data_IF_940186870838
#
_entry.id   IF_940186870838
#
_cell.length_a   1.000
_cell.length_b   1.000
_cell.length_c   1.000
_cell.angle_alpha   90.00
_cell.angle_beta   90.00
_cell.angle_gamma   90.00
#
_symmetry.space_group_name_H-M   'P 1'
#
loop_
_entity.id
_entity.type
_entity.pdbx_description
1 polymer ?
#
# COMPACT_ATOMS: atom_id res chain seq x y z
N UNK A 1 18.73 -31.19 33.93
CA UNK A 1 19.86 -30.80 34.63
C UNK A 1 20.76 -31.27 33.16
N UNK A 2 21.25 -30.18 32.47
CA UNK A 2 22.32 -30.08 31.96
C UNK A 2 23.91 -30.11 32.01
N UNK A 3 23.96 -31.44 31.06
CA UNK A 3 25.42 -31.60 31.32
C UNK A 3 26.45 -31.58 30.06
N UNK A 4 27.19 -31.10 29.60
CA UNK A 4 28.13 -30.39 28.42
C UNK A 4 29.64 -31.40 28.73
N UNK A 5 30.09 -32.46 29.46
CA UNK A 5 31.37 -32.68 29.69
C UNK A 5 31.60 -32.98 28.17
N UNK A 6 32.81 -32.45 28.26
CA UNK A 6 34.41 -32.64 26.98
C UNK A 6 34.15 -34.39 26.78
N UNK A 7 34.34 -35.17 25.84
CA UNK A 7 34.68 -36.58 26.09
C UNK A 7 35.63 -37.02 26.94
N UNK A 8 35.60 -38.01 27.75
CA UNK A 8 36.44 -38.31 28.88
C UNK A 8 36.46 -37.75 29.85
N UNK A 9 35.26 -36.93 30.67
CA UNK A 9 35.43 -36.03 31.52
C UNK A 9 34.09 -36.27 32.15
N UNK A 10 33.53 -36.38 33.39
CA UNK A 10 35.10 -36.06 34.67
C UNK A 10 35.98 -37.31 34.71
N UNK A 11 37.08 -36.55 34.95
CA UNK A 11 38.23 -37.51 35.06
C UNK A 11 38.57 -38.23 36.26
N UNK A 12 37.70 -38.00 37.59
CA UNK A 12 37.53 -38.35 38.99
C UNK A 12 39.10 -38.40 39.73
N UNK A 13 39.78 -37.64 39.15
CA UNK A 13 40.92 -37.27 40.23
C UNK A 13 40.39 -36.87 40.91
N UNK A 14 41.27 -37.02 42.65
CA UNK A 14 40.75 -36.42 43.97
C UNK A 14 41.29 -34.72 44.44
N UNK A 15 41.98 -34.58 43.57
CA UNK A 15 42.72 -33.03 43.54
C UNK A 15 41.85 -32.24 41.99
N UNK A 16 40.42 -32.67 41.34
CA UNK A 16 39.97 -31.91 40.47
C UNK A 16 38.67 -31.73 40.81
N UNK A 17 38.63 -31.04 41.48
CA UNK A 17 37.01 -30.61 42.07
C UNK A 17 36.08 -29.49 42.04
N UNK A 18 36.48 -28.67 41.28
CA UNK A 18 36.20 -27.70 40.14
C UNK A 18 35.79 -27.63 38.86
N UNK A 19 35.24 -27.07 38.63
CA UNK A 19 34.87 -27.13 36.45
C UNK A 19 35.10 -25.60 36.18
N UNK A 20 35.93 -25.85 35.03
CA UNK A 20 36.54 -25.15 33.98
C UNK A 20 35.45 -25.19 32.24
N UNK A 21 35.20 -24.06 31.81
CA UNK A 21 34.47 -23.89 30.70
C UNK A 21 35.27 -23.71 29.50
N UNK A 22 36.17 -24.84 28.40
CA UNK A 22 36.55 -23.97 27.58
C UNK A 22 35.74 -23.74 26.44
N UNK A 23 36.70 -21.78 26.41
CA UNK A 23 36.20 -20.70 25.17
C UNK A 23 35.95 -21.41 23.16
N UNK A 24 37.23 -22.32 23.24
CA UNK A 24 37.75 -23.02 22.11
C UNK A 24 36.43 -24.01 21.57
N UNK A 25 36.00 -24.99 22.66
CA UNK A 25 34.99 -26.39 22.50
C UNK A 25 33.71 -26.22 23.40
N UNK A 26 33.28 -25.06 24.23
CA UNK A 26 32.16 -25.07 24.85
C UNK A 26 32.02 -25.92 25.79
N UNK A 27 32.71 -26.97 25.67
CA UNK A 27 31.85 -28.13 26.83
C UNK A 27 33.18 -28.12 28.19
N UNK A 28 33.11 -28.55 29.18
CA UNK A 28 33.03 -28.65 30.60
C UNK A 28 34.61 -29.77 30.84
N UNK A 29 35.48 -29.06 31.45
CA UNK A 29 36.32 -29.89 31.60
C UNK A 29 36.56 -29.87 33.66
N UNK A 30 36.74 -31.27 34.20
CA UNK A 30 37.09 -31.00 35.66
C UNK A 30 38.36 -30.69 35.92
N UNK A 31 39.06 -29.83 36.75
CA UNK A 31 40.21 -28.91 37.31
C UNK A 31 40.65 -29.04 38.70
N UNK A 32 41.78 -28.96 39.05
CA UNK A 32 42.08 -28.12 40.34
C UNK A 32 41.99 -26.89 40.73
N UNK A 33 41.06 -26.81 41.93
CA UNK A 33 40.34 -25.56 42.08
C UNK A 33 41.29 -24.47 42.52
N UNK A 34 42.98 -24.62 42.23
CA UNK A 34 43.83 -24.16 43.20
C UNK A 34 44.63 -23.66 42.04
N UNK A 35 44.15 -24.25 40.10
CA UNK A 35 44.84 -22.84 39.55
C UNK A 35 44.12 -22.23 39.16
N UNK A 36 44.98 -20.92 38.19
CA UNK A 36 44.32 -20.01 37.83
C UNK A 36 43.79 -19.54 36.63
N UNK A 37 42.64 -19.39 36.46
CA UNK A 37 41.58 -19.08 35.62
C UNK A 37 41.11 -18.19 35.78
N UNK A 38 40.40 -17.55 34.31
CA UNK A 38 39.61 -16.35 34.30
C UNK A 38 38.26 -16.92 35.09
N UNK A 39 37.73 -15.78 35.61
CA UNK A 39 36.10 -16.35 35.96
C UNK A 39 35.15 -15.74 35.16
N UNK A 40 34.12 -15.86 34.98
CA UNK A 40 32.94 -15.54 34.46
C UNK A 40 32.00 -15.54 35.61
N UNK A 41 31.41 -14.33 35.81
CA UNK A 41 30.43 -14.03 37.13
C UNK A 41 29.32 -14.17 36.30
N UNK A 42 28.18 -14.85 36.91
CA UNK A 42 27.39 -14.63 36.60
C UNK A 42 26.09 -13.97 37.43
N UNK A 43 25.10 -12.90 36.77
CA UNK A 43 24.37 -11.97 37.75
C UNK A 43 22.87 -12.76 37.37
N UNK A 44 22.21 -13.10 38.09
CA UNK A 44 20.83 -13.00 37.90
C UNK A 44 20.25 -11.97 38.41
N UNK A 45 20.00 -11.53 37.32
CA UNK A 45 19.18 -9.85 37.19
C UNK A 45 17.59 -10.24 36.76
N UNK A 46 16.79 -10.17 37.42
CA UNK A 46 15.29 -10.45 37.71
C UNK A 46 14.92 -9.04 37.06
N UNK A 47 14.47 -9.04 36.19
CA UNK A 47 13.67 -8.18 35.13
C UNK A 47 15.32 -7.14 34.71
N UNK A 48 16.05 -7.68 33.50
CA UNK A 48 16.63 -6.55 32.54
C UNK A 48 15.87 -6.63 31.76
N UNK A 49 15.85 -5.27 31.47
CA UNK A 49 14.95 -4.73 30.40
C UNK A 49 16.38 -4.54 29.37
N UNK A 50 15.56 -5.49 28.15
CA UNK A 50 16.48 -5.75 27.29
C UNK A 50 16.25 -4.79 25.71
N UNK A 51 15.39 -3.92 25.89
CA UNK A 51 14.79 -2.78 25.10
C UNK A 51 15.78 -1.14 25.75
N UNK A 52 16.56 -1.38 26.99
CA UNK A 52 16.99 0.05 27.51
C UNK A 52 17.64 0.97 26.26
N UNK A 53 18.33 0.35 25.46
CA UNK A 53 19.04 0.69 24.40
C UNK A 53 18.57 1.07 23.00
N UNK A 54 16.82 0.66 22.51
CA UNK A 54 16.11 -0.03 21.77
C UNK A 54 17.37 -0.88 20.59
N UNK A 55 17.43 -2.32 20.76
CA UNK A 55 18.19 -2.75 19.54
C UNK A 55 17.84 -2.94 18.45
N UNK A 56 16.56 -2.54 18.18
CA UNK A 56 15.73 -2.37 16.94
C UNK A 56 16.20 -0.92 16.51
N UNK A 57 16.58 -1.41 14.97
CA UNK A 57 16.60 0.12 14.07
C UNK A 57 15.27 0.67 13.38
N UNK A 58 14.37 -0.14 13.08
CA UNK A 58 13.17 0.42 12.11
C UNK A 58 12.04 -0.64 12.62
N UNK A 59 11.78 -0.40 14.63
CA UNK A 59 10.67 -1.55 14.79
C UNK A 59 10.29 -0.98 16.17
N UNK A 60 9.49 -1.57 16.93
CA UNK A 60 9.47 -1.45 18.33
C UNK A 60 9.83 -2.90 18.95
N UNK A 61 11.00 -2.54 19.74
CA UNK A 61 11.37 -3.76 21.00
C UNK A 61 10.91 -4.25 21.88
N UNK A 62 10.25 -5.62 21.77
CA UNK A 62 9.69 -5.75 23.31
C UNK A 62 10.75 -6.94 23.91
N UNK A 63 10.46 -6.12 25.75
CA UNK A 63 11.56 -7.35 26.10
C UNK A 63 10.91 -8.43 26.61
N UNK A 64 12.19 -9.74 26.74
CA UNK A 64 11.04 -10.93 27.44
C UNK A 64 12.12 -11.30 28.59
N UNK A 65 12.06 -12.58 29.00
CA UNK A 65 12.18 -12.97 30.12
C UNK A 65 14.02 -12.71 30.35
N UNK A 66 14.52 -13.04 29.02
CA UNK A 66 16.03 -13.50 29.14
C UNK A 66 16.80 -12.84 27.17
N UNK A 67 15.71 -12.60 26.74
CA UNK A 67 15.87 -11.51 25.90
C UNK A 67 15.02 -10.28 24.67
N UNK A 68 15.34 -9.73 24.15
CA UNK A 68 14.43 -8.78 22.97
C UNK A 68 13.60 -9.67 22.15
N UNK A 69 13.07 -9.18 21.41
CA UNK A 69 12.10 -9.02 20.52
C UNK A 69 11.88 -7.85 19.50
N UNK A 70 11.98 -7.88 18.16
CA UNK A 70 11.49 -6.74 17.57
C UNK A 70 10.24 -7.11 17.02
N UNK A 71 9.42 -6.01 16.49
CA UNK A 71 8.08 -5.73 15.79
C UNK A 71 8.37 -5.05 14.63
N UNK A 72 8.88 -5.07 13.65
CA UNK A 72 9.71 -4.45 12.59
C UNK A 72 8.40 -3.41 11.91
N UNK A 73 8.95 -2.52 11.75
CA UNK A 73 7.52 -1.17 11.19
C UNK A 73 7.29 -1.85 9.76
N UNK A 74 6.37 -1.24 9.17
CA UNK A 74 6.42 -1.41 7.45
C UNK A 74 7.22 -1.62 6.25
N UNK A 75 7.26 -2.17 5.69
CA UNK A 75 8.89 -2.62 4.59
C UNK A 75 9.84 -2.89 5.49
N UNK A 76 9.90 -2.69 6.34
CA UNK A 76 11.45 -3.56 7.20
C UNK A 76 10.82 -5.23 7.87
N UNK A 77 12.09 -5.56 7.64
CA UNK A 77 12.86 -7.35 8.31
C UNK A 77 13.57 -7.53 9.04
N UNK A 78 14.19 -8.88 8.86
CA UNK A 78 15.09 -9.06 9.84
C UNK A 78 14.98 -9.12 11.45
N UNK A 79 15.79 -9.69 12.56
CA UNK A 79 15.61 -9.92 13.73
C UNK A 79 15.95 -8.43 14.45
N UNK A 80 16.80 -7.95 13.80
CA UNK A 80 16.68 -6.01 14.33
C UNK A 80 16.25 -5.06 12.84
N UNK A 81 15.26 -5.71 12.49
CA UNK A 81 14.97 -4.60 11.57
C UNK A 81 15.51 -3.89 10.22
N UNK A 82 16.73 -4.30 9.91
CA UNK A 82 17.80 -3.84 9.37
C UNK A 82 17.74 -4.03 7.93
N UNK A 83 16.96 -4.96 7.53
CA UNK A 83 16.72 -5.13 5.92
C UNK A 83 15.23 -4.12 5.65
N UNK A 84 15.55 -3.30 4.74
CA UNK A 84 14.64 -2.84 3.90
C UNK A 84 14.27 -3.28 2.69
N UNK A 85 12.62 -3.20 2.62
CA UNK A 85 11.56 -4.00 1.57
C UNK A 85 10.90 -2.78 1.01
N UNK A 86 11.18 -2.83 -0.35
CA UNK A 86 10.50 -1.98 -1.17
C UNK A 86 9.17 -2.47 -2.10
N UNK A 87 8.04 -2.46 -2.06
CA UNK A 87 6.76 -2.82 -1.73
C UNK A 87 5.87 -2.19 -2.90
N UNK A 88 5.07 -3.07 -3.52
CA UNK A 88 4.16 -2.46 -4.46
C UNK A 88 3.04 -3.56 -4.15
N UNK A 89 1.48 -3.33 -5.09
CA UNK A 89 0.43 -3.96 -4.11
C UNK A 89 0.34 -5.58 -4.41
N UNK A 90 1.23 -6.29 -4.82
CA UNK A 90 1.43 -7.64 -5.63
C UNK A 90 2.53 -8.19 -4.91
N UNK A 91 3.63 -7.61 -4.80
CA UNK A 91 4.97 -7.81 -4.06
C UNK A 91 5.92 -6.95 -3.60
N UNK A 92 7.12 -7.65 -3.10
CA UNK A 92 7.92 -6.82 -1.88
C UNK A 92 9.57 -7.31 -2.58
N UNK A 93 10.30 -5.83 -2.56
CA UNK A 93 11.50 -6.53 -3.44
C UNK A 93 12.54 -5.93 -2.09
N UNK A 94 13.69 -7.24 -2.19
CA UNK A 94 15.09 -6.73 -0.88
C UNK A 94 16.45 -6.60 -2.06
N UNK A 95 16.85 -5.12 -2.11
CA UNK A 95 18.15 -5.28 -3.29
C UNK A 95 19.21 -5.59 -2.15
N UNK A 96 20.01 -6.45 -2.19
CA UNK A 96 21.49 -7.06 -1.92
C UNK A 96 22.63 -5.97 -3.27
N UNK A 97 23.16 -5.06 -2.43
CA UNK A 97 24.03 -4.11 -3.27
C UNK A 97 25.74 -4.68 -3.64
N UNK A 98 25.91 -5.60 -2.84
CA UNK A 98 27.25 -6.71 -3.07
C UNK A 98 26.57 -7.83 -4.35
N UNK A 99 27.76 -7.99 -4.94
CA UNK A 99 27.28 -9.06 -6.13
C UNK A 99 27.57 -10.33 -6.29
N UNK A 100 26.66 -11.53 -6.76
CA UNK A 100 27.02 -12.66 -5.94
C UNK A 100 27.09 -13.31 -7.11
N UNK A 101 27.19 -14.66 -7.27
CA UNK A 101 26.99 -15.39 -7.85
C UNK A 101 25.51 -16.26 -8.09
N UNK A 102 25.05 -16.37 -9.26
CA UNK A 102 23.84 -17.13 -9.53
C UNK A 102 23.34 -18.30 -7.85
N UNK A 103 24.31 -19.06 -7.48
CA UNK A 103 23.89 -20.06 -6.60
C UNK A 103 24.16 -18.90 -5.23
N UNK A 104 24.78 -18.14 -4.93
CA UNK A 104 25.18 -17.48 -3.76
C UNK A 104 23.90 -16.37 -3.74
N UNK A 105 23.34 -15.99 -4.65
CA UNK A 105 22.50 -14.87 -4.64
C UNK A 105 20.73 -15.78 -3.92
N UNK A 106 20.63 -16.88 -4.86
CA UNK A 106 19.42 -18.06 -4.43
C UNK A 106 19.61 -17.66 -2.56
N UNK A 107 20.76 -18.79 -2.36
CA UNK A 107 21.15 -19.10 -1.40
C UNK A 107 20.87 -17.46 0.07
N UNK A 108 21.33 -16.65 -0.27
CA UNK A 108 21.15 -14.92 0.05
C UNK A 108 19.75 -15.40 0.38
N UNK A 109 18.79 -15.14 -0.66
CA UNK A 109 17.25 -14.88 -0.19
C UNK A 109 16.75 -16.14 0.31
N UNK A 110 17.38 -17.28 0.52
CA UNK A 110 16.60 -18.22 1.30
C UNK A 110 17.14 -17.91 2.45
N UNK A 111 18.11 -17.21 2.86
CA UNK A 111 18.07 -17.18 4.25
C UNK A 111 17.63 -15.80 4.82
N UNK A 112 16.85 -15.14 4.07
CA UNK A 112 15.67 -14.18 4.68
C UNK A 112 14.62 -14.73 5.01
N UNK A 113 14.43 -16.00 5.10
CA UNK A 113 13.20 -16.84 5.67
C UNK A 113 13.21 -16.84 6.98
N UNK A 114 12.17 -17.03 7.89
CA UNK A 114 10.68 -16.34 7.54
C UNK A 114 10.95 -14.79 6.89
N UNK A 115 10.28 -14.47 6.48
CA UNK A 115 9.74 -13.05 5.92
C UNK A 115 9.21 -12.67 6.70
N UNK A 116 8.93 -11.26 7.52
CA UNK A 116 7.23 -11.21 8.55
C UNK A 116 7.58 -9.27 8.39
N UNK A 117 6.29 -9.22 7.34
CA UNK A 117 6.37 -7.88 7.40
C UNK A 117 4.67 -6.69 7.78
N UNK A 118 4.45 -6.41 8.90
CA UNK A 118 3.30 -5.79 9.19
C UNK A 118 2.12 -5.08 8.46
N UNK A 119 2.43 -5.15 7.16
CA UNK A 119 1.48 -4.80 6.01
C UNK A 119 -0.02 -5.63 6.54
N UNK A 120 -1.08 -4.38 6.69
CA UNK A 120 -2.47 -4.93 6.55
C UNK A 120 -3.31 -5.75 5.35
N UNK A 121 -2.49 -6.82 4.61
CA UNK A 121 -3.03 -7.26 4.08
C UNK A 121 -3.00 -8.81 3.88
N UNK A 122 -1.38 -8.88 4.31
CA UNK A 122 -1.74 -10.45 4.83
C UNK A 122 -0.85 -10.74 6.22
N UNK A 123 -1.13 -11.17 7.09
CA UNK A 123 -0.47 -11.51 8.87
C UNK A 123 -0.21 -13.03 8.02
N UNK A 124 0.92 -12.80 7.77
CA UNK A 124 1.48 -14.16 7.40
C UNK A 124 3.52 -14.30 7.02
N UNK A 125 3.89 -16.16 7.56
CA UNK A 125 5.26 -15.83 7.11
C UNK A 125 5.34 -16.20 5.83
N UNK A 126 6.45 -15.64 4.64
CA UNK A 126 6.52 -16.07 3.52
C UNK A 126 7.87 -16.21 3.14
N UNK A 127 8.25 -17.02 1.99
CA UNK A 127 9.51 -17.71 1.86
C UNK A 127 9.79 -16.70 0.74
N UNK A 128 10.69 -15.68 0.93
CA UNK A 128 11.57 -15.12 -0.11
C UNK A 128 12.01 -15.90 -1.48
N UNK A 129 12.20 -15.62 -2.21
CA UNK A 129 13.26 -16.19 -4.12
C UNK A 129 13.71 -15.15 -4.46
N UNK A 130 14.58 -15.60 -5.22
CA UNK A 130 15.20 -14.66 -6.13
C UNK A 130 14.20 -14.07 -6.97
N UNK A 131 14.36 -12.69 -7.90
CA UNK A 131 13.46 -12.22 -8.35
C UNK A 131 12.81 -12.80 -9.51
N UNK A 132 11.65 -12.70 -9.50
CA UNK A 132 10.96 -13.70 -10.95
C UNK A 132 10.15 -12.92 -11.77
N UNK A 133 10.44 -12.20 -13.06
CA UNK A 133 9.07 -11.56 -14.07
C UNK A 133 8.62 -12.54 -14.88
N UNK A 134 7.51 -12.99 -14.65
CA UNK A 134 6.67 -14.21 -15.39
C UNK A 134 5.82 -13.28 -16.37
N UNK A 135 5.50 -12.02 -16.58
CA UNK A 135 4.40 -11.27 -17.21
C UNK A 135 4.88 -9.85 -17.72
N UNK A 136 4.08 -9.51 -18.80
CA UNK A 136 4.14 -8.05 -19.08
C UNK A 136 4.10 -7.19 -18.22
N UNK A 137 2.97 -7.50 -17.34
CA UNK A 137 2.46 -6.71 -15.85
C UNK A 137 3.57 -6.68 -15.09
N UNK A 138 4.56 -7.67 -14.55
CA UNK A 138 6.06 -7.62 -13.75
C UNK A 138 6.67 -7.13 -14.32
N UNK A 139 6.90 -7.17 -15.90
CA UNK A 139 8.28 -6.45 -16.36
C UNK A 139 7.99 -4.70 -16.29
N UNK A 140 6.71 -4.27 -16.10
CA UNK A 140 6.29 -2.52 -15.89
C UNK A 140 6.34 -2.42 -14.41
N UNK A 141 5.99 -3.61 -13.63
CA UNK A 141 6.21 -3.46 -12.10
C UNK A 141 7.72 -3.19 -11.72
N UNK A 142 8.52 -3.95 -12.38
CA UNK A 142 10.00 -3.87 -12.10
C UNK A 142 10.73 -2.81 -13.09
N UNK A 143 9.80 -2.23 -13.92
CA UNK A 143 10.98 -1.04 -14.11
C UNK A 143 10.72 -0.08 -13.10
N UNK A 144 9.80 0.76 -12.88
CA UNK A 144 9.75 1.75 -11.76
C UNK A 144 10.56 1.22 -10.54
N UNK A 145 10.94 -0.13 -10.68
CA UNK A 145 11.60 -0.50 -9.17
C UNK A 145 12.97 -0.04 -9.53
N UNK A 146 13.85 -0.14 -10.97
CA UNK A 146 14.87 -0.02 -11.08
C UNK A 146 15.34 1.08 -11.59
N UNK A 147 14.19 2.23 -11.39
CA UNK A 147 14.79 3.38 -11.69
C UNK A 147 15.40 4.31 -9.86
N UNK A 148 14.65 3.52 -8.57
CA UNK A 148 15.21 3.13 -7.41
C UNK A 148 16.61 2.44 -7.43
N UNK A 149 16.87 1.68 -8.21
CA UNK A 149 18.13 1.10 -8.10
C UNK A 149 19.41 1.74 -9.07
N UNK A 150 19.51 2.54 -8.79
CA UNK A 150 19.98 3.41 -10.32
C UNK A 150 21.63 3.02 -10.53
N UNK A 151 22.14 2.62 -9.67
CA UNK A 151 23.82 1.94 -9.59
C UNK A 151 24.15 0.48 -10.28
N UNK A 152 22.93 -0.09 -10.16
CA UNK A 152 23.10 -1.54 -10.73
C UNK A 152 22.67 -1.49 -12.25
N UNK A 153 23.42 -2.50 -12.80
CA UNK A 153 23.64 -3.09 -14.64
C UNK A 153 22.77 -4.04 -14.86
N UNK A 154 22.78 -5.45 -13.89
CA UNK A 154 22.47 -6.53 -13.74
C UNK A 154 22.02 -7.12 -12.37
N UNK A 155 20.30 -7.54 -12.65
CA UNK A 155 20.01 -8.46 -11.92
C UNK A 155 19.87 -9.70 -12.61
N UNK A 156 20.10 -10.47 -11.14
CA UNK A 156 19.92 -11.92 -11.56
C UNK A 156 18.27 -12.14 -11.50
N UNK A 157 17.64 -12.99 -12.63
CA UNK A 157 16.40 -13.58 -12.64
C UNK A 157 16.63 -15.55 -12.24
N UNK A 158 15.17 -15.81 -11.88
CA UNK A 158 15.11 -16.98 -11.16
C UNK A 158 15.32 -17.90 -12.42
N UNK A 159 15.88 -17.93 -13.46
CA UNK A 159 16.12 -18.36 -14.78
C UNK A 159 16.98 -19.64 -15.01
N UNK A 160 17.08 -20.93 -15.25
CA UNK A 160 17.88 -21.22 -15.93
C UNK A 160 17.80 -22.13 -17.16
N UNK A 161 18.85 -23.16 -17.51
CA UNK A 161 18.84 -24.14 -18.20
C UNK A 161 19.69 -24.81 -17.94
N UNK A 162 18.89 -25.93 -17.61
CA UNK A 162 19.56 -27.74 -17.54
C UNK A 162 20.09 -28.22 -17.97
N UNK A 163 19.68 -28.47 -19.11
CA UNK A 163 20.09 -28.98 -20.54
C UNK A 163 21.01 -28.28 -21.02
N UNK A 164 21.41 -27.19 -21.01
CA UNK A 164 22.04 -26.18 -21.83
C UNK A 164 22.05 -26.03 -23.42
N UNK A 165 20.10 -26.51 -23.84
CA UNK A 165 19.67 -26.42 -25.38
C UNK A 165 19.13 -25.08 -25.60
N UNK A 166 19.49 -23.81 -24.78
CA UNK A 166 18.97 -22.74 -24.90
C UNK A 166 17.46 -22.68 -24.87
N UNK A 167 17.14 -23.55 -23.83
CA UNK A 167 14.71 -23.43 -23.58
C UNK A 167 15.44 -23.23 -21.90
N UNK A 168 16.14 -21.67 -21.36
CA UNK A 168 15.68 -21.38 -20.63
C UNK A 168 14.15 -21.99 -19.65
N UNK A 169 13.66 -22.38 -18.62
CA UNK A 169 13.10 -22.88 -17.30
C UNK A 169 13.31 -21.09 -16.41
N UNK A 170 12.25 -20.67 -16.26
CA UNK A 170 11.93 -19.80 -15.15
C UNK A 170 11.03 -20.13 -14.30
N UNK A 171 11.49 -20.56 -12.94
CA UNK A 171 10.41 -20.86 -12.21
C UNK A 171 10.30 -19.48 -10.90
N UNK A 172 9.07 -19.53 -10.55
CA UNK A 172 8.48 -19.17 -9.87
C UNK A 172 8.28 -20.16 -8.44
N UNK A 173 8.98 -20.13 -7.17
CA UNK A 173 8.86 -20.74 -6.06
C UNK A 173 7.10 -21.34 -6.00
N UNK A 174 6.04 -20.41 -6.37
CA UNK A 174 4.72 -20.92 -6.54
C UNK A 174 3.81 -20.09 -7.65
N UNK A 175 4.45 -19.79 -8.46
CA UNK A 175 3.26 -19.33 -9.97
C UNK A 175 3.56 -20.38 -11.04
N UNK A 176 4.03 -21.44 -10.87
CA UNK A 176 4.66 -21.96 -12.06
C UNK A 176 5.98 -21.46 -12.77
N UNK A 177 5.73 -22.69 -13.61
CA UNK A 177 7.07 -22.60 -14.89
C UNK A 177 6.71 -21.82 -16.22
N UNK A 178 7.48 -20.93 -16.40
CA UNK A 178 7.65 -20.15 -17.55
C UNK A 178 8.87 -20.63 -18.25
N UNK A 179 8.50 -21.21 -19.69
CA UNK A 179 9.32 -21.18 -20.76
C UNK A 179 9.23 -20.32 -21.88
N UNK A 180 8.54 -19.73 -22.11
CA UNK A 180 8.17 -19.06 -23.69
C UNK A 180 8.57 -17.54 -23.12
N UNK A 181 9.96 -17.51 -22.77
CA UNK A 181 10.55 -15.91 -22.31
C UNK A 181 10.22 -15.06 -23.87
N UNK A 182 9.71 -14.04 -23.79
CA UNK A 182 10.48 -13.09 -25.00
C UNK A 182 10.80 -11.24 -24.90
N UNK A 183 11.48 -10.91 -24.10
CA UNK A 183 11.68 -10.07 -23.44
C UNK A 183 13.06 -9.42 -23.53
N UNK A 184 14.18 -10.61 -24.29
CA UNK A 184 15.61 -10.14 -24.80
C UNK A 184 15.65 -9.51 -25.43
N UNK A 185 17.17 -9.17 -24.76
CA UNK A 185 18.06 -8.43 -25.82
C UNK A 185 17.91 -8.15 -27.06
N UNK A 186 18.58 -7.78 -27.96
CA UNK A 186 18.75 -8.02 -29.25
C UNK A 186 19.91 -8.94 -29.30
N UNK A 187 19.99 -9.93 -30.08
CA UNK A 187 21.20 -11.19 -30.61
C UNK A 187 20.77 -12.53 -28.89
N UNK A 188 19.53 -12.33 -28.11
CA UNK A 188 19.84 -13.29 -26.74
C UNK A 188 18.59 -13.92 -27.44
N UNK A 189 18.47 -14.90 -26.68
CA UNK A 189 20.05 -15.64 -25.78
C UNK A 189 20.69 -15.99 -27.15
N UNK A 190 22.22 -15.86 -26.22
CA UNK A 190 23.43 -15.73 -27.69
C UNK A 190 23.82 -17.22 -27.36
N UNK A 191 24.16 -17.80 -26.08
CA UNK A 191 24.27 -19.51 -25.86
C UNK A 191 25.07 -20.10 -26.54
N UNK A 192 26.58 -19.94 -26.06
CA UNK A 192 28.06 -20.93 -26.41
C UNK A 192 27.86 -22.28 -25.42
N UNK A 193 26.95 -22.24 -24.92
CA UNK A 193 26.79 -23.82 -24.08
C UNK A 193 27.44 -23.67 -22.41
N UNK A 194 27.71 -22.06 -22.50
CA UNK A 194 28.05 -21.96 -20.94
C UNK A 194 27.36 -21.22 -20.14
N UNK A 195 26.18 -20.42 -20.73
CA UNK A 195 25.82 -19.39 -20.24
C UNK A 195 24.89 -19.98 -19.72
N UNK A 196 24.21 -20.84 -18.95
CA UNK A 196 23.02 -20.90 -18.37
C UNK A 196 21.98 -20.84 -17.06
N UNK A 197 22.28 -19.48 -17.02
CA UNK A 197 21.34 -18.32 -16.29
C UNK A 197 20.82 -17.18 -16.74
N UNK A 198 19.98 -16.29 -16.26
CA UNK A 198 19.80 -15.38 -17.02
C UNK A 198 19.95 -14.11 -16.01
N UNK A 199 20.15 -12.61 -16.50
CA UNK A 199 20.26 -11.49 -16.09
C UNK A 199 19.30 -10.42 -16.62
N UNK A 200 18.87 -9.76 -16.11
CA UNK A 200 18.38 -8.39 -16.87
C UNK A 200 18.96 -7.13 -16.78
N UNK A 201 18.87 -6.70 -17.66
CA UNK A 201 20.07 -5.50 -18.21
C UNK A 201 19.22 -4.28 -17.49
N UNK A 202 19.43 -3.90 -16.40
CA UNK A 202 18.43 -2.99 -15.62
C UNK A 202 18.03 -1.45 -16.51
N UNK A 203 18.64 -1.26 -17.86
CA UNK A 203 18.64 0.40 -17.81
C UNK A 203 17.77 0.36 -19.16
N UNK A 204 17.69 -0.80 -20.00
CA UNK A 204 16.86 -0.92 -20.81
C UNK A 204 15.51 -2.18 -20.71
N UNK A 205 15.49 -2.73 -19.35
CA UNK A 205 14.79 -3.75 -19.30
C UNK A 205 14.34 -4.89 -20.53
N UNK A 206 15.47 -5.53 -20.63
CA UNK A 206 15.68 -6.61 -21.82
C UNK A 206 16.81 -7.64 -21.06
N UNK A 207 16.64 -9.00 -21.39
CA UNK A 207 16.90 -10.12 -20.83
C UNK A 207 18.41 -10.71 -21.59
N UNK A 208 19.12 -11.22 -20.63
CA UNK A 208 20.57 -11.59 -21.19
C UNK A 208 21.14 -13.23 -20.73
N UNK A 209 21.32 -14.28 -21.51
CA UNK A 209 21.93 -15.42 -20.94
C UNK A 209 23.67 -14.91 -20.49
N UNK A 210 23.66 -15.83 -19.38
CA UNK A 210 24.83 -15.27 -18.36
C UNK A 210 25.25 -16.58 -17.78
N UNK A 211 26.66 -16.66 -17.77
CA UNK A 211 27.31 -17.68 -16.88
C UNK A 211 26.67 -17.45 -15.32
N UNK A 212 26.42 -18.68 -14.70
CA UNK A 212 25.82 -18.82 -13.74
C UNK A 212 27.20 -18.47 -12.58
N UNK A 213 28.80 -18.59 -13.05
CA UNK A 213 29.70 -18.10 -12.15
C UNK A 213 29.75 -16.49 -12.48
N UNK A 214 29.16 -16.00 -12.83
CA UNK A 214 29.45 -14.24 -13.08
C UNK A 214 29.06 -13.93 -11.69
N UNK A 215 29.15 -12.57 -11.42
CA UNK A 215 28.76 -11.79 -10.37
C UNK A 215 28.05 -10.88 -10.46
N UNK A 216 27.06 -10.74 -10.17
CA UNK A 216 25.56 -9.54 -10.28
C UNK A 216 24.71 -9.11 -9.39
N UNK A 217 23.91 -8.11 -9.21
CA UNK A 217 23.27 -7.49 -7.76
C UNK A 217 21.84 -8.92 -7.45
N UNK A 218 21.74 -8.53 -6.86
CA UNK A 218 20.48 -9.75 -5.92
C UNK A 218 19.30 -8.76 -5.68
N UNK A 219 18.56 -9.38 -6.49
CA UNK A 219 16.95 -9.03 -5.70
C UNK A 219 16.39 -10.14 -5.09
N UNK A 220 15.44 -10.07 -4.02
CA UNK A 220 15.06 -11.16 -3.49
C UNK A 220 13.86 -10.29 -3.66
N UNK A 221 12.33 -11.19 -3.62
CA UNK A 221 11.53 -11.17 -3.40
C UNK A 221 10.34 -11.68 -2.95
N UNK A 222 9.39 -11.32 -2.26
CA UNK A 222 8.19 -12.06 -1.92
C UNK A 222 7.04 -11.77 -2.30
N UNK A 223 6.16 -12.91 -2.05
CA UNK A 223 4.72 -12.29 -2.78
C UNK A 223 3.91 -11.88 -1.70
N UNK A 224 2.78 -10.43 -1.73
CA UNK A 224 1.99 -10.21 -0.69
C UNK A 224 0.69 -10.82 -0.66
N UNK A 225 0.15 -11.90 -1.87
CA UNK A 225 -1.23 -12.07 -2.23
C UNK A 225 -0.56 -13.69 -2.07
N UNK A 226 -1.81 -14.48 -1.79
CA UNK A 226 -2.00 -15.79 -1.33
C UNK A 226 -1.79 -16.28 -3.21
N UNK A 227 -0.98 -17.15 -3.35
CA UNK A 227 -1.16 -17.88 -4.90
C UNK A 227 -2.55 -18.59 -5.11
N UNK A 228 -3.23 -18.36 -4.19
CA UNK A 228 -4.49 -19.10 -5.26
C UNK A 228 -5.46 -17.76 -4.23
N UNK A 229 -6.80 -17.31 -4.67
CA UNK A 229 -7.39 -16.34 -4.63
C UNK A 229 -8.36 -16.71 -3.47
N UNK A 230 -7.92 -16.27 -2.37
CA UNK A 230 -8.66 -16.27 -1.27
C UNK A 230 -10.30 -15.23 -1.27
N UNK A 231 -11.34 -16.22 -1.08
CA UNK A 231 -12.60 -15.69 -1.44
C UNK A 231 -12.30 -14.94 -0.12
N UNK A 232 -11.70 -13.49 0.29
CA UNK A 232 -11.74 -13.07 1.57
C UNK A 232 -13.11 -12.42 1.88
N UNK A 233 -14.67 -12.57 1.01
CA UNK A 233 -15.81 -12.59 1.24
C UNK A 233 -16.20 -13.33 1.88
N UNK A 234 -15.81 -14.54 2.04
CA UNK A 234 -16.40 -15.84 2.34
C UNK A 234 -16.45 -15.98 3.94
N UNK A 235 -16.18 -14.65 4.69
CA UNK A 235 -16.31 -14.28 6.24
C UNK A 235 -16.83 -13.26 6.03
N UNK A 236 -17.91 -13.04 4.99
CA UNK A 236 -18.79 -11.90 5.36
C UNK A 236 -17.96 -10.60 6.21
N UNK A 237 -16.67 -9.99 5.33
CA UNK A 237 -16.45 -8.62 6.57
C UNK A 237 -17.25 -7.39 5.92
N UNK A 238 -18.09 -7.48 5.48
CA UNK A 238 -18.62 -6.22 5.19
C UNK A 238 -19.99 -5.98 6.19
N UNK A 239 -19.94 -5.29 7.24
CA UNK A 239 -21.13 -5.36 8.14
C UNK A 239 -22.24 -5.05 7.25
N UNK A 240 -22.36 -3.81 6.63
CA UNK A 240 -24.00 -3.47 6.27
C UNK A 240 -23.14 -3.24 4.53
N UNK A 241 -23.22 -3.88 3.66
CA UNK A 241 -23.06 -3.85 2.13
C UNK A 241 -22.83 -5.29 1.85
N UNK A 242 -22.31 -5.22 0.59
CA UNK A 242 -22.06 -6.50 -0.84
C UNK A 242 -20.33 -6.20 -0.22
N UNK A 243 -20.14 -7.82 -0.49
CA UNK A 243 -18.91 -7.60 -0.16
C UNK A 243 -18.19 -8.32 -1.82
N UNK A 244 -17.31 -7.50 -2.24
CA UNK A 244 -16.57 -8.36 -3.83
C UNK A 244 -15.38 -8.23 -3.53
N UNK A 245 -15.11 -9.78 -3.75
CA UNK A 245 -13.62 -10.20 -3.92
C UNK A 245 -12.60 -9.63 -4.98
N UNK A 246 -11.34 -9.95 -4.56
CA UNK A 246 -10.14 -9.62 -5.05
C UNK A 246 -9.09 -10.01 -4.87
N UNK A 247 -7.85 -9.68 -5.86
CA UNK A 247 -7.14 -10.81 -5.85
C UNK A 247 -6.17 -10.37 -4.11
N UNK A 248 -5.76 -11.13 -3.46
CA UNK A 248 -5.80 -10.51 -1.78
C UNK A 248 -6.21 -10.00 -1.01
N UNK A 249 -7.13 -8.95 -1.44
CA UNK A 249 -7.95 -7.95 -1.12
C UNK A 249 -9.59 -7.89 -1.58
N UNK A 250 -10.31 -7.77 -0.78
CA UNK A 250 -12.11 -7.01 -0.85
C UNK A 250 -12.01 -5.84 -0.97
N UNK A 251 -13.31 -5.36 -1.80
CA UNK A 251 -13.83 -4.18 -1.76
C UNK A 251 -15.58 -4.13 -0.93
N UNK A 252 -15.71 -3.46 -0.32
CA UNK A 252 -17.49 -3.66 0.00
C UNK A 252 -18.15 -2.20 -0.32
N UNK A 253 -19.11 -2.52 -0.86
CA UNK A 253 -20.14 -1.60 -1.35
C UNK A 253 -20.91 -1.32 -0.31
N UNK A 254 -20.88 -0.43 0.22
CA UNK A 254 -22.03 0.00 1.67
C UNK A 254 -23.45 -0.13 0.62
N UNK A 255 -24.43 -0.28 2.06
CA UNK A 255 -25.69 -0.03 1.72
C UNK A 255 -25.80 1.42 2.09
N UNK A 256 -26.76 1.91 1.74
CA UNK A 256 -27.36 2.70 2.09
C UNK A 256 -27.39 3.60 3.33
N UNK A 257 -27.07 4.99 3.76
CA UNK A 257 -26.37 5.27 5.16
C UNK A 257 -25.13 4.50 5.68
N UNK A 258 -24.34 4.04 5.24
CA UNK A 258 -23.20 3.41 5.64
C UNK A 258 -21.98 3.98 4.80
N UNK A 259 -21.04 4.00 5.47
CA UNK A 259 -19.79 4.33 4.70
C UNK A 259 -18.60 3.43 5.81
N UNK A 260 -17.20 3.56 4.79
CA UNK A 260 -15.96 2.71 5.97
C UNK A 260 -15.69 1.72 5.13
N UNK A 261 -14.39 1.21 5.31
CA UNK A 261 -13.86 0.07 4.39
C UNK A 261 -14.87 -1.15 4.30
N UNK A 262 -15.30 -1.13 5.79
CA UNK A 262 -16.22 -2.20 5.62
C UNK A 262 -17.50 -2.07 6.33
N UNK A 263 -18.04 -1.22 6.08
CA UNK A 263 -19.33 -0.48 5.97
C UNK A 263 -19.99 -0.76 7.50
N UNK A 264 -18.63 0.32 8.45
CA UNK A 264 -19.09 -0.27 10.12
C UNK A 264 -19.93 1.26 10.44
N UNK A 265 -19.93 2.19 9.23
CA UNK A 265 -20.00 3.58 10.04
C UNK A 265 -21.25 4.47 9.69
N UNK A 266 -22.39 4.61 10.44
CA UNK A 266 -23.23 4.85 10.23
C UNK A 266 -22.83 6.48 9.87
N UNK A 267 -23.57 6.97 8.08
CA UNK A 267 -23.35 8.31 7.79
C UNK A 267 -24.49 8.92 7.27
N UNK A 268 -24.94 10.16 7.78
CA UNK A 268 -26.05 10.76 7.22
C UNK A 268 -25.52 11.63 6.34
N UNK A 269 -25.93 11.93 5.39
CA UNK A 269 -25.48 13.03 4.05
C UNK A 269 -27.43 13.95 3.51
N UNK A 270 -27.00 15.46 4.00
CA UNK A 270 -27.44 16.33 3.07
C UNK A 270 -27.25 16.62 2.52
N UNK A 271 -28.14 16.26 1.01
CA UNK A 271 -27.50 16.35 -0.42
C UNK A 271 -28.38 17.43 -1.25
N UNK A 272 -27.72 17.72 -2.02
CA UNK A 272 -28.57 18.55 -3.07
C UNK A 272 -28.47 18.48 -4.70
N UNK A 273 -28.56 18.88 -5.29
CA UNK A 273 -29.11 18.37 -6.64
C UNK A 273 -27.26 18.21 -7.19
N UNK A 274 -26.36 18.40 -6.96
CA UNK A 274 -25.49 18.58 -7.83
C UNK A 274 -24.55 17.83 -6.69
N UNK A 275 -24.47 18.17 -5.27
CA UNK A 275 -23.59 17.48 -4.11
C UNK A 275 -24.16 16.96 -3.37
N UNK A 276 -23.73 15.75 -2.02
CA UNK A 276 -24.02 15.68 -0.99
C UNK A 276 -22.62 15.69 0.06
N UNK A 277 -23.18 16.34 1.47
CA UNK A 277 -22.95 16.54 2.53
C UNK A 277 -22.90 15.92 3.78
N UNK A 278 -21.64 16.39 4.18
CA UNK A 278 -21.88 15.15 5.84
C UNK A 278 -20.79 16.14 6.61
N UNK A 279 -21.82 16.43 8.20
CA UNK A 279 -20.98 16.93 8.92
C UNK A 279 -20.22 16.33 10.16
N UNK A 280 -19.15 16.77 10.39
CA UNK A 280 -18.55 15.80 11.50
C UNK A 280 -18.64 17.51 12.66
N UNK A 281 -19.31 17.36 13.70
CA UNK A 281 -19.19 18.30 14.56
C UNK A 281 -18.05 18.59 15.63
N UNK A 282 -17.44 17.10 16.10
CA UNK A 282 -15.83 17.17 16.20
C UNK A 282 -14.96 17.93 15.23
N UNK A 283 -13.95 19.05 16.04
CA UNK A 283 -13.08 19.78 15.84
C UNK A 283 -11.77 19.17 15.24
N UNK A 284 -11.23 18.91 14.25
CA UNK A 284 -9.99 18.49 14.20
C UNK A 284 -9.05 19.31 13.48
N UNK A 285 -8.04 19.02 13.74
CA UNK A 285 -7.03 19.71 12.22
C UNK A 285 -7.12 19.40 10.96
N UNK A 286 -7.11 20.06 10.38
CA UNK A 286 -6.87 20.09 8.39
C UNK A 286 -6.71 18.82 8.26
N UNK A 287 -5.13 18.24 8.07
CA UNK A 287 -4.93 16.78 7.89
C UNK A 287 -5.92 15.66 8.47
N UNK A 288 -6.33 15.76 10.36
CA UNK A 288 -6.98 14.96 10.31
C UNK A 288 -8.68 15.01 9.80
N UNK A 289 -9.00 16.30 9.49
CA UNK A 289 -10.33 16.35 8.46
C UNK A 289 -10.01 15.45 7.15
N UNK A 290 -9.46 16.04 6.47
CA UNK A 290 -8.70 15.23 5.27
C UNK A 290 -9.14 13.41 5.56
N UNK A 291 -8.28 12.91 6.24
CA UNK A 291 -8.12 11.66 6.68
C UNK A 291 -9.48 10.70 7.44
N UNK A 292 -10.35 11.62 7.69
CA UNK A 292 -11.56 11.63 8.57
C UNK A 292 -12.64 11.45 6.94
N UNK A 293 -12.73 12.59 6.24
CA UNK A 293 -13.43 12.02 5.13
C UNK A 293 -12.82 10.67 4.55
N UNK A 294 -11.65 10.59 4.12
CA UNK A 294 -11.13 9.73 3.00
C UNK A 294 -11.66 8.25 4.01
N UNK A 295 -11.99 8.05 5.28
CA UNK A 295 -12.55 6.93 6.04
C UNK A 295 -13.56 6.35 5.52
N UNK A 296 -14.32 7.87 4.94
CA UNK A 296 -16.00 7.24 5.09
C UNK A 296 -16.24 6.46 3.60
N UNK A 297 -14.99 6.31 2.97
CA UNK A 297 -14.76 5.67 1.43
C UNK A 297 -15.00 3.95 1.73
N UNK A 298 -15.98 3.41 1.22
CA UNK A 298 -16.99 3.91 -0.04
C UNK A 298 -18.11 4.45 0.32
N UNK A 299 -18.66 5.35 -0.42
CA UNK A 299 -19.77 5.68 -0.17
C UNK A 299 -20.80 5.42 -1.32
N UNK A 300 -22.28 4.76 -0.74
CA UNK A 300 -23.32 4.78 -1.50
C UNK A 300 -24.27 5.51 -1.04
N UNK A 301 -25.37 6.37 -2.39
CA UNK A 301 -26.39 6.94 -1.85
C UNK A 301 -27.66 6.35 -3.36
N UNK A 302 -28.63 6.08 -2.57
CA UNK A 302 -30.06 6.00 -2.81
C UNK A 302 -30.76 6.72 -3.43
N UNK A 303 -30.36 7.88 -4.82
CA UNK A 303 -31.03 8.81 -5.15
C UNK A 303 -30.97 8.54 -6.95
N UNK A 304 -32.32 8.80 -7.47
CA UNK A 304 -32.68 8.50 -8.60
C UNK A 304 -31.45 9.26 -9.76
N UNK A 305 -30.44 9.69 -9.54
CA UNK A 305 -29.50 10.72 -10.03
C UNK A 305 -27.74 9.84 -10.01
N UNK A 306 -27.79 8.69 -8.76
CA UNK A 306 -26.74 8.74 -8.69
C UNK A 306 -26.51 6.85 -8.48
N UNK A 307 -26.45 6.42 -9.47
CA UNK A 307 -25.91 4.61 -9.09
C UNK A 307 -24.26 4.55 -9.66
N UNK A 308 -24.26 4.43 -8.23
CA UNK A 308 -22.59 4.21 -8.13
C UNK A 308 -21.76 4.55 -6.79
N UNK A 309 -20.52 3.46 -6.76
CA UNK A 309 -19.82 3.87 -5.60
C UNK A 309 -19.04 4.92 -6.11
N UNK A 310 -19.03 6.25 -4.82
CA UNK A 310 -17.66 7.08 -4.82
C UNK A 310 -17.10 7.92 -3.65
N UNK A 311 -16.07 8.38 -3.68
CA UNK A 311 -15.53 8.61 -2.97
C UNK A 311 -15.66 10.52 -2.00
N UNK A 312 -15.74 10.31 -0.54
CA UNK A 312 -15.71 11.74 -0.12
C UNK A 312 -14.20 12.06 -0.13
N UNK A 313 -14.72 13.07 -0.42
CA UNK A 313 -13.64 14.14 -0.04
C UNK A 313 -13.57 15.28 1.24
N UNK A 314 -13.08 16.20 1.47
CA UNK A 314 -12.69 17.63 2.50
C UNK A 314 -13.55 18.51 1.29
N UNK A 315 -14.40 19.06 2.14
CA UNK A 315 -15.12 20.55 1.05
C UNK A 315 -14.72 21.02 0.03
N UNK A 316 -15.10 21.12 -1.33
CA UNK A 316 -14.55 21.89 -1.82
C UNK A 316 -15.71 23.26 -2.69
N UNK A 317 -15.28 24.03 -2.91
CA UNK A 317 -16.18 25.12 -3.15
C UNK A 317 -15.18 25.78 -4.40
N UNK A 318 -15.56 25.41 -5.76
CA UNK A 318 -14.91 26.05 -6.98
C UNK A 318 -15.56 26.55 -7.41
N UNK A 319 -16.95 27.55 -7.16
CA UNK A 319 -17.59 28.61 -8.42
C UNK A 319 -18.65 29.13 -7.24
N UNK A 320 -19.11 30.28 -7.79
CA UNK A 320 -19.85 31.54 -6.88
C UNK A 320 -21.43 30.52 -7.10
N UNK A 321 -21.82 29.53 -8.09
CA UNK A 321 -22.93 29.01 -7.64
C UNK A 321 -22.80 28.10 -6.45
N UNK A 322 -21.43 27.42 -6.25
CA UNK A 322 -21.50 26.24 -4.93
C UNK A 322 -21.32 27.09 -3.93
N UNK A 323 -20.96 28.10 -3.73
CA UNK A 323 -21.02 28.84 -2.76
C UNK A 323 -22.20 29.28 -2.14
N UNK A 324 -23.36 29.51 -3.25
CA UNK A 324 -24.49 29.77 -2.88
C UNK A 324 -25.22 28.31 -2.06
N UNK A 325 -24.74 27.20 -3.00
CA UNK A 325 -25.76 26.30 -2.73
C UNK A 325 -25.55 26.01 -1.12
N UNK A 326 -23.51 26.18 -0.71
CA UNK A 326 -23.20 25.78 0.53
C UNK A 326 -23.90 26.78 1.29
N UNK A 327 -24.32 28.09 1.30
CA UNK A 327 -24.79 28.55 2.23
C UNK A 327 -25.71 28.52 2.60
N UNK A 328 -27.00 28.12 1.72
CA UNK A 328 -28.04 27.27 2.05
C UNK A 328 -28.58 25.95 3.12
N UNK A 329 -26.30 25.43 3.13
CA UNK A 329 -26.27 24.15 3.90
C UNK A 329 -25.76 24.50 5.69
N UNK A 330 -25.03 25.72 5.35
CA UNK A 330 -24.68 26.32 6.40
C UNK A 330 -25.52 26.85 7.42
N UNK A 331 -27.25 27.34 6.95
CA UNK A 331 -27.90 27.56 8.07
C UNK A 331 -28.05 26.42 8.91
N UNK A 332 -27.83 25.07 8.68
CA UNK A 332 -28.67 23.49 9.07
C UNK A 332 -26.89 23.14 10.07
N UNK A 333 -25.79 24.34 9.90
CA UNK A 333 -24.33 23.71 11.22
C UNK A 333 -24.80 25.07 11.32
N UNK A 334 -25.37 25.83 11.90
CA UNK A 334 -25.62 26.67 12.85
C UNK A 334 -24.61 27.06 14.16
N UNK A 335 -24.22 25.64 14.55
CA UNK A 335 -23.50 25.29 15.88
C UNK A 335 -22.23 25.53 15.94
N UNK A 336 -21.81 25.76 13.90
CA UNK A 336 -19.96 25.06 13.49
C UNK A 336 -19.39 27.23 12.99
N UNK A 337 -18.35 27.52 13.76
CA UNK A 337 -18.10 29.34 13.29
C UNK A 337 -17.23 28.86 11.87
N UNK A 338 -16.39 27.59 11.99
CA UNK A 338 -15.54 27.61 10.67
C UNK A 338 -15.56 26.23 10.10
N UNK A 339 -15.62 25.95 9.45
CA UNK A 339 -15.19 24.43 8.32
C UNK A 339 -14.08 24.94 7.81
N UNK A 340 -13.66 23.83 7.19
CA UNK A 340 -12.47 23.69 6.52
C UNK A 340 -12.80 23.74 5.20
N UNK A 341 -11.86 23.70 4.16
CA UNK A 341 -11.62 23.70 2.71
C UNK A 341 -10.88 23.13 2.09
N UNK A 342 -10.88 22.14 1.21
CA UNK A 342 -9.58 21.55 0.66
C UNK A 342 -8.62 22.49 -0.35
N UNK A 343 -8.47 23.58 0.45
CA UNK A 343 -7.34 24.78 -0.36
C UNK A 343 -6.25 24.58 0.57
N UNK A 344 -5.10 24.44 0.47
CA UNK A 344 -3.66 24.74 0.82
C UNK A 344 -2.58 25.27 0.30
N UNK A 345 -1.56 25.95 0.75
CA UNK A 345 -0.36 26.82 0.41
C UNK A 345 0.98 25.82 0.56
N UNK A 346 0.92 24.49 -0.78
CA UNK A 346 1.92 24.23 -0.30
C UNK A 346 3.91 24.81 -0.21
N UNK A 347 3.79 25.92 -0.87
CA UNK A 347 4.97 26.67 -0.91
C UNK A 347 4.88 28.21 -0.01
N UNK A 348 4.19 27.91 0.75
CA UNK A 348 3.92 28.86 1.82
C UNK A 348 4.32 30.63 1.39
N UNK A 349 3.74 30.98 0.03
CA UNK A 349 4.25 31.98 -0.95
C UNK A 349 2.57 33.15 -0.87
N UNK A 350 1.72 32.62 -0.38
CA UNK A 350 0.03 33.11 -0.48
C UNK A 350 -0.60 32.73 -1.48
N UNK A 351 0.29 31.89 -2.73
CA UNK A 351 -1.13 30.87 -3.91
C UNK A 351 -1.34 29.55 -3.16
N UNK A 352 -2.69 30.11 -2.69
CA UNK A 352 -2.90 28.82 -2.15
C UNK A 352 -3.92 27.87 -3.47
N UNK A 353 -4.17 27.10 -3.33
CA UNK A 353 -4.19 25.61 -4.54
C UNK A 353 -5.68 25.38 -4.04
N UNK A 354 -6.58 24.95 -4.40
CA UNK A 354 -7.79 24.44 -4.12
C UNK A 354 -7.57 23.28 -5.08
N UNK A 355 -8.11 21.86 -4.52
CA UNK A 355 -7.79 20.52 -5.45
C UNK A 355 -9.23 19.87 -4.70
N UNK A 356 -9.88 19.78 -6.04
CA UNK A 356 -10.65 18.16 -6.09
C UNK A 356 -10.62 17.44 -6.83
N UNK A 357 -10.84 16.27 -6.41
CA UNK A 357 -10.44 14.53 -7.35
C UNK A 357 -11.19 14.45 -8.34
N UNK A 358 -12.49 15.46 -8.51
CA UNK A 358 -13.29 15.26 -9.76
C UNK A 358 -13.21 16.63 -10.30
N UNK A 359 -13.27 17.89 -9.82
CA UNK A 359 -13.73 18.95 -10.27
C UNK A 359 -12.37 19.60 -10.88
N UNK A 360 -11.29 19.45 -10.63
CA UNK A 360 -9.88 19.97 -11.07
C UNK A 360 -9.17 21.00 -9.81
N UNK A 361 -8.69 21.86 -10.48
CA UNK A 361 -7.36 22.77 -9.39
C UNK A 361 -8.70 24.12 -9.21
N UNK A 362 -8.62 25.01 -8.53
CA UNK A 362 -8.69 26.48 -8.32
C UNK A 362 -7.55 26.86 -7.80
N UNK A 363 -7.21 27.93 -8.19
CA UNK A 363 -5.81 29.07 -8.14
C UNK A 363 -6.55 30.25 -8.40
N UNK A 364 -7.23 30.84 -8.52
CA UNK A 364 -8.21 32.16 -8.29
C UNK A 364 -9.44 32.02 -7.27
N UNK A 365 -8.41 32.34 -5.85
CA UNK A 365 -9.66 32.06 -5.12
C UNK A 365 -9.95 33.43 -4.94
N UNK A 366 -11.35 33.98 -4.91
CA UNK A 366 -11.93 35.49 -4.73
C UNK A 366 -13.03 36.01 -3.21
N UNK A 367 -13.16 34.91 -2.86
CA UNK A 367 -14.43 34.94 -1.73
C UNK A 367 -13.95 34.96 -0.60
N UNK A 368 -12.50 36.00 0.06
CA UNK A 368 -12.14 36.24 0.91
C UNK A 368 -12.59 36.89 1.82
N UNK A 369 -12.58 37.01 3.41
CA UNK A 369 -12.95 38.17 4.34
C UNK A 369 -11.80 39.22 4.14
N UNK A 370 -12.71 40.43 4.44
CA UNK A 370 -11.78 41.33 4.28
C UNK A 370 -10.05 41.56 4.91
N UNK A 371 -9.69 41.61 4.36
CA UNK A 371 -7.91 42.01 4.61
C UNK A 371 -7.35 40.90 4.35
N UNK A 372 -7.97 39.27 4.33
CA UNK A 372 -7.58 38.37 3.82
C UNK A 372 -7.15 37.94 2.67
N UNK A 373 -6.30 37.03 2.17
CA UNK A 373 -5.43 36.09 2.66
C UNK A 373 -4.44 37.02 3.86
N UNK A 374 -4.15 37.37 5.31
CA UNK A 374 -2.98 37.55 5.79
C UNK A 374 -1.78 36.64 6.49
N UNK A 375 -2.07 36.05 6.37
CA UNK A 375 -0.75 35.13 7.51
C UNK A 375 0.06 34.57 7.17
N UNK A 376 0.41 34.80 5.51
CA UNK A 376 2.40 34.12 4.79
C UNK A 376 2.22 33.35 5.18
N UNK A 377 3.52 32.18 5.15
CA UNK A 377 3.72 30.97 4.94
C UNK A 377 3.51 30.61 6.62
N UNK A 378 2.75 30.75 7.43
CA UNK A 378 2.92 29.86 8.53
C UNK A 378 0.87 30.11 8.53
N UNK A 379 -0.09 29.86 7.57
CA UNK A 379 -1.08 29.61 7.46
C UNK A 379 -1.90 29.60 6.17
N UNK A 380 -1.28 28.12 5.76
CA UNK A 380 -1.08 27.56 4.79
C UNK A 380 -2.45 26.65 4.32
N UNK A 381 -3.70 26.62 5.04
CA UNK A 381 -4.45 25.52 4.89
C UNK A 381 -6.05 27.27 5.30
N UNK A 382 -6.92 27.06 4.56
CA UNK A 382 -7.82 27.50 3.89
C UNK A 382 -9.40 27.17 4.95
N UNK A 383 -10.33 28.00 6.16
CA UNK A 383 -11.25 27.78 6.69
C UNK A 383 -12.24 28.56 6.48
N UNK A 384 -13.75 28.30 5.73
CA UNK A 384 -14.91 29.53 5.66
C UNK A 384 -15.59 29.78 7.21
N UNK A 385 -15.89 31.18 7.22
CA UNK A 385 -16.62 31.35 8.41
C UNK A 385 -18.32 31.11 7.90
N UNK A 386 -18.75 30.17 8.68
CA UNK A 386 -20.22 30.23 8.15
C UNK A 386 -21.18 31.39 8.79
N UNK A 387 -20.61 32.39 9.49
CA UNK A 387 -21.78 33.48 9.89
C UNK A 387 -21.98 34.49 8.71
N UNK A 388 -20.97 34.68 7.38
CA UNK A 388 -20.84 35.42 6.38
C UNK A 388 -20.26 34.83 5.15
N UNK A 389 -19.93 33.75 5.37
CA UNK A 389 -19.53 33.05 3.58
C UNK A 389 -18.48 33.81 3.50
N UNK A 390 -17.41 33.91 4.34
CA UNK A 390 -16.01 34.66 3.81
C UNK A 390 -15.13 33.56 4.18
N UNK A 391 -13.99 33.62 3.48
CA UNK A 391 -12.49 32.74 3.74
C UNK A 391 -11.76 33.38 4.46
N UNK A 392 -10.98 32.41 5.43
CA UNK A 392 -9.36 33.02 5.75
C UNK A 392 -8.57 32.15 5.69
N UNK A 393 -7.65 32.48 5.44
CA UNK A 393 -6.22 31.54 5.90
C UNK A 393 -5.90 31.44 7.34
N UNK A 394 -5.55 30.10 7.83
CA UNK A 394 -5.44 29.30 8.86
C UNK A 394 -4.40 28.45 9.10
N UNK A 395 -4.11 28.72 10.11
CA UNK A 395 -2.72 27.53 10.30
C UNK A 395 -3.56 25.69 10.66
N UNK A 396 -3.22 25.48 9.54
CA UNK A 396 -3.38 24.33 9.41
C UNK A 396 -3.41 23.18 10.59
N UNK A 397 -2.77 23.99 12.04
CA UNK A 397 -3.21 23.47 12.91
C UNK A 397 -4.29 23.37 14.18
N UNK A 398 -4.80 24.41 13.47
CA UNK A 398 -6.06 24.56 14.33
C UNK A 398 -6.96 23.78 14.25
N UNK A 399 -8.35 23.73 15.13
CA UNK A 399 -9.15 22.80 14.76
C UNK A 399 -10.29 23.25 14.84
N UNK A 400 -10.70 22.77 13.34
CA UNK A 400 -12.20 23.60 13.14
C UNK A 400 -13.28 22.32 12.42
N UNK A 401 -14.39 22.38 12.15
CA UNK A 401 -15.70 21.48 11.70
C UNK A 401 -15.08 21.25 10.28
N UNK A 402 -15.58 19.68 10.08
CA UNK A 402 -15.44 19.14 8.87
C UNK A 402 -16.82 18.84 8.12
N UNK A 403 -16.38 19.58 7.00
CA UNK A 403 -17.50 19.28 6.09
C UNK A 403 -17.07 17.99 4.62
N UNK A 404 -17.42 16.63 4.81
CA UNK A 404 -17.02 16.01 4.02
C UNK A 404 -18.16 15.99 2.60
N UNK A 405 -17.62 15.75 1.48
CA UNK A 405 -18.71 16.28 0.23
C UNK A 405 -18.47 14.52 -0.56
N UNK A 406 -19.59 14.61 -1.63
CA UNK A 406 -19.65 13.33 -2.77
C UNK A 406 -20.32 14.49 -3.92
N UNK A 407 -19.88 14.36 -5.27
CA UNK A 407 -20.14 14.60 -5.96
C UNK A 407 -21.27 13.07 -6.79
N UNK A 408 -22.60 14.20 -6.97
CA UNK A 408 -23.84 13.42 -7.43
C UNK A 408 -23.75 13.00 -9.42
N UNK A 409 -22.57 14.01 -9.85
CA UNK A 409 -22.61 14.06 -11.54
C UNK A 409 -21.11 14.31 -11.43
N UNK A 410 -20.91 13.40 -12.57
CA UNK A 410 -19.80 13.86 -13.47
C UNK A 410 -19.46 14.92 -13.89
N UNK A 411 -18.51 15.66 -13.50
CA UNK A 411 -18.49 16.86 -14.00
C UNK A 411 -18.20 17.41 -15.92
N UNK A 412 -18.46 16.66 -16.53
CA UNK A 412 -18.67 16.73 -17.85
C UNK A 412 -19.51 15.40 -18.27
N UNK A 413 -20.81 16.46 -19.23
CA UNK A 413 -21.52 15.42 -19.58
C UNK A 413 -21.14 14.92 -20.85
N UNK A 414 -20.89 13.17 -20.37
CA UNK A 414 -20.23 12.34 -21.68
C UNK A 414 -21.50 11.90 -22.86
N UNK A 415 -21.16 12.14 -23.67
CA UNK A 415 -21.95 12.28 -24.54
C UNK A 415 -22.22 10.79 -24.99
N UNK A 416 -22.91 10.32 -23.93
CA UNK A 416 -23.51 8.30 -24.08
C UNK A 416 -24.09 8.25 -25.21
N UNK A 417 -24.45 8.56 -26.06
CA UNK A 417 -25.17 8.65 -27.41
C UNK A 417 -24.35 8.67 -28.97
N UNK A 418 -22.56 9.31 -27.93
CA UNK A 418 -22.03 9.27 -29.20
C UNK A 418 -21.23 7.38 -29.66
N UNK A 419 -21.63 6.57 -29.08
CA UNK A 419 -22.01 4.62 -29.56
C UNK A 419 -22.71 4.58 -29.98
N UNK A 420 -23.78 5.63 -30.19
CA UNK A 420 -25.03 5.37 -30.48
C UNK A 420 -25.88 3.89 -29.57
N UNK A 421 -26.23 4.00 -28.30
CA UNK A 421 -26.69 2.64 -28.06
C UNK A 421 -27.83 2.29 -28.11
N UNK A 422 -28.97 3.05 -28.52
CA UNK A 422 -30.27 2.75 -28.81
C UNK A 422 -30.29 1.83 -30.57
N UNK A 423 -30.62 0.44 -30.22
CA UNK A 423 -30.92 -0.37 -31.36
C UNK A 423 -31.82 -0.08 -32.39
N UNK A 424 -32.84 0.52 -31.82
CA UNK A 424 -34.39 0.62 -32.90
C UNK A 424 -34.81 1.95 -32.44
N UNK A 425 -33.98 3.08 -32.31
CA UNK A 425 -34.69 4.40 -31.29
C UNK A 425 -33.92 5.45 -32.28
N UNK A 426 -34.41 6.33 -31.43
CA UNK A 426 -33.77 7.93 -31.62
C UNK A 426 -32.90 7.91 -29.73
N UNK A 427 -31.05 7.71 -30.11
CA UNK A 427 -30.64 7.87 -28.77
C UNK A 427 -30.65 10.06 -28.54
N UNK A 428 -31.07 9.95 -27.17
CA UNK A 428 -31.33 11.79 -26.92
C UNK A 428 -30.40 11.26 -25.60
N UNK A 429 -29.18 12.17 -25.96
CA UNK A 429 -28.04 12.92 -24.63
C UNK A 429 -28.49 13.71 -23.25
N UNK A 430 -28.35 12.84 -22.08
CA UNK A 430 -28.56 13.89 -21.06
C UNK A 430 -27.56 13.22 -19.71
N UNK A 431 -27.51 14.64 -18.81
CA UNK A 431 -26.65 14.64 -18.09
C UNK A 431 -26.61 13.14 -17.03
N UNK A 432 -25.07 12.79 -17.65
CA UNK A 432 -24.73 11.14 -16.96
C UNK A 432 -26.03 9.75 -17.34
N UNK A 433 -27.01 10.19 -18.55
CA UNK A 433 -27.50 9.12 -18.53
C UNK A 433 -28.43 9.09 -20.63
N UNK A 434 -28.54 8.46 -21.17
CA UNK A 434 -28.77 8.34 -22.48
C UNK A 434 -30.30 7.48 -22.26
N UNK A 435 -31.57 8.42 -23.08
CA UNK A 435 -32.60 8.24 -23.34
C UNK A 435 -33.11 7.55 -24.78
N UNK A 436 -33.16 6.14 -24.60
CA UNK A 436 -34.00 6.15 -26.42
C UNK A 436 -35.38 5.94 -26.26
N UNK A 437 -35.91 6.75 -27.71
CA UNK A 437 -37.22 7.25 -28.05
C UNK A 437 -37.56 5.81 -29.09
N UNK A 438 -37.90 4.83 -28.55
CA UNK A 438 -37.89 3.62 -29.34
C UNK A 438 -39.07 3.82 -30.72
N UNK A 439 -38.64 3.06 -32.09
CA UNK A 439 -39.27 3.64 -33.22
C UNK A 439 -40.55 2.20 -32.99
N UNK A 440 -41.34 2.34 -33.87
CA UNK A 440 -42.90 1.69 -33.51
C UNK A 440 -42.94 0.17 -33.93
N UNK A 441 -43.22 -0.36 -32.94
CA UNK A 441 -42.96 -1.69 -32.97
C UNK A 441 -41.93 -2.45 -31.40
N UNK A 442 -41.16 -1.55 -31.08
CA UNK A 442 -39.98 -1.41 -30.53
C UNK A 442 -39.80 -1.02 -28.76
N UNK A 443 -39.21 -1.68 -27.69
CA UNK A 443 -39.16 -1.53 -26.19
C UNK A 443 -38.13 -1.79 -26.14
N UNK A 444 -37.98 -1.66 -24.58
CA UNK A 444 -36.57 -1.91 -23.77
C UNK A 444 -35.89 -0.27 -23.75
N UNK A 445 -35.22 -0.45 -22.71
CA UNK A 445 -34.36 0.99 -22.49
C UNK A 445 -33.28 1.14 -23.53
N UNK A 446 -32.76 0.28 -24.23
CA UNK A 446 -31.86 0.66 -25.17
C UNK A 446 -32.99 -0.30 -26.49
N UNK A 447 -34.06 -0.02 -26.81
CA UNK A 447 -35.36 -0.13 -28.00
C UNK A 447 -34.61 -1.81 -28.65
N UNK A 448 -34.27 -2.63 -27.57
CA UNK A 448 -33.85 -4.53 -28.09
C UNK A 448 -34.51 -5.12 -28.23
N UNK A 449 -35.95 -4.88 -27.57
CA UNK A 449 -37.20 -5.77 -27.61
C UNK A 449 -38.32 -5.45 -28.53
N UNK A 450 -38.47 -6.48 -29.09
CA UNK A 450 -40.22 -6.57 -30.10
C UNK A 450 -41.62 -6.04 -29.31
N UNK A 451 -42.10 -4.85 -29.28
CA UNK A 451 -43.34 -4.85 -28.74
C UNK A 451 -44.07 -4.95 -29.94
N UNK A 452 -45.06 -6.13 -29.89
CA UNK A 452 -45.50 -6.69 -31.02
C UNK A 452 -47.07 -6.00 -30.69
N UNK A 453 -47.46 -5.31 -32.06
CA UNK A 453 -48.77 -4.92 -32.59
C UNK A 453 -49.75 -5.65 -32.12
N UNK A 454 -50.90 -5.98 -30.92
CA UNK A 454 -51.99 -6.40 -30.97
C UNK A 454 -53.44 -5.58 -32.01
#
# INVERSE_FOLDING_TARGET
MFFDWRSSQPGGGSSQQCVAVSITHTEWEDKSCDDNYDTVCQIYVADLDHCTYNPCQNGECVSSQDTFACTCNDGWSGELCDKEWKCTSTKCFHLLTEENTFSDAVAYCDSLNPVTLNQTIVTGTRNASILFVGSDADINEVEDLFDFFSSTRHVWVNCFDDDSDTNFVCTADDEGTLTDIRNWESTQPNGDGSQDCVAVVTNHNKWEDKRCTDTYNTVCQIYRVPIADIDECATDPCQNGVCTDGLGVFTCTCDEGWGGDICDTIVEWKCTATKCFHLLTEASTFSNAVAYCDSLNPVTLNQTIVTGTRNASILFVGSDAEITEVEDLFDFFSSSRHVWVNCFDEDSDTNFVCTADDEGTLTDIRNWESSQPNGGGSQDCVAVVTDHNKWEDKSCTETYNTVCQIYRVPVADINECATNPCQNGVCTDGLGVFICTCDEGWGGDICDTIVGKF
#
